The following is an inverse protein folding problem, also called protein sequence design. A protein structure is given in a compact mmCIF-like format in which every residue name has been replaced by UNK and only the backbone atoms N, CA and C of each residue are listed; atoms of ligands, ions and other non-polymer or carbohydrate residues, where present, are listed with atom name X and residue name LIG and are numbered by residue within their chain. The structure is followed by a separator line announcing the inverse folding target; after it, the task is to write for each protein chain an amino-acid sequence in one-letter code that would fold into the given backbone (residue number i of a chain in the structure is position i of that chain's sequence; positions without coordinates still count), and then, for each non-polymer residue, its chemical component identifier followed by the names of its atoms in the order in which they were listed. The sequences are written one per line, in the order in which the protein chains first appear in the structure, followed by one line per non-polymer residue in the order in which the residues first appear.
data_IF_766746854635
#
_entry.id   IF_766746854635
#
_cell.length_a   1.000
_cell.length_b   1.000
_cell.length_c   1.000
_cell.angle_alpha   90.00
_cell.angle_beta   90.00
_cell.angle_gamma   90.00
#
_symmetry.space_group_name_H-M   'P 1'
#
loop_
_entity.id
_entity.type
_entity.pdbx_description
1 polymer ?
#
# COMPACT_ATOMS: atom_id res chain seq x y z
N UNK A 1 -42.43 -76.86 -4.55
CA UNK A 1 -43.11 -75.62 -3.44
C UNK A 1 -41.79 -74.87 -3.08
N UNK A 2 -42.19 -73.65 -3.05
CA UNK A 2 -41.71 -72.97 -2.50
C UNK A 2 -40.23 -72.68 -2.24
N UNK A 3 -39.33 -71.75 -3.64
CA UNK A 3 -39.38 -70.41 -3.76
C UNK A 3 -37.22 -70.12 -2.02
N UNK A 4 -36.53 -69.83 -2.74
CA UNK A 4 -35.73 -68.38 -2.36
C UNK A 4 -35.29 -68.43 -3.03
N UNK A 5 -34.78 -66.98 -3.49
CA UNK A 5 -33.48 -66.58 -4.07
C UNK A 5 -32.81 -65.68 -3.57
N UNK A 6 -31.76 -65.65 -3.58
CA UNK A 6 -30.63 -64.40 -3.13
C UNK A 6 -29.76 -63.97 -3.86
N UNK A 7 -29.96 -62.54 -4.56
CA UNK A 7 -29.44 -62.33 -5.53
C UNK A 7 -28.22 -61.57 -5.50
N UNK A 8 -27.36 -61.77 -5.96
CA UNK A 8 -25.99 -61.22 -6.14
C UNK A 8 -26.00 -59.55 -6.53
N UNK A 9 -25.45 -58.88 -5.98
CA UNK A 9 -25.60 -57.71 -5.85
C UNK A 9 -24.72 -57.01 -6.68
N UNK A 10 -24.91 -56.23 -7.62
CA UNK A 10 -24.04 -55.62 -8.91
C UNK A 10 -23.15 -54.29 -8.13
N UNK A 11 -22.24 -53.66 -8.51
CA UNK A 11 -21.71 -52.91 -8.29
C UNK A 11 -22.52 -51.65 -8.54
N UNK A 12 -22.85 -50.76 -7.86
CA UNK A 12 -23.99 -49.29 -8.07
C UNK A 12 -22.84 -48.26 -8.33
N UNK A 13 -22.37 -47.60 -9.68
CA UNK A 13 -21.99 -46.83 -10.14
C UNK A 13 -22.65 -45.42 -9.56
N UNK A 14 -21.69 -45.25 -8.30
CA UNK A 14 -22.05 -43.33 -8.34
C UNK A 14 -21.53 -42.49 -9.16
N UNK A 15 -22.38 -42.55 -10.18
CA UNK A 15 -22.42 -40.93 -11.29
C UNK A 15 -22.25 -39.60 -9.93
N UNK A 16 -21.55 -39.71 -9.49
CA UNK A 16 -21.69 -38.25 -8.56
C UNK A 16 -21.44 -37.13 -9.92
N UNK A 17 -23.21 -36.73 -10.39
CA UNK A 17 -23.21 -35.82 -10.50
C UNK A 17 -22.60 -34.39 -10.01
N UNK A 18 -21.27 -33.93 -10.35
CA UNK A 18 -20.89 -32.26 -10.06
C UNK A 18 -21.47 -31.36 -10.82
N UNK A 19 -22.54 -31.18 -9.64
CA UNK A 19 -23.60 -29.65 -9.66
C UNK A 19 -22.78 -28.15 -10.59
N UNK A 20 -22.05 -28.35 -11.68
CA UNK A 20 -21.73 -26.73 -11.59
C UNK A 20 -22.95 -25.93 -11.72
N UNK A 21 -22.86 -25.24 -10.78
CA UNK A 21 -23.81 -23.79 -10.78
C UNK A 21 -23.02 -23.31 -11.41
N UNK A 22 -23.79 -22.79 -12.65
CA UNK A 22 -22.78 -21.12 -13.51
C UNK A 22 -22.76 -20.16 -12.56
N UNK A 23 -21.59 -20.11 -12.78
CA UNK A 23 -21.02 -18.66 -11.80
C UNK A 23 -21.92 -17.89 -12.86
N UNK A 24 -22.27 -17.03 -12.08
CA UNK A 24 -23.18 -15.70 -12.48
C UNK A 24 -22.26 -14.83 -12.40
N UNK A 25 -22.04 -14.73 -13.89
CA UNK A 25 -20.61 -13.36 -14.28
C UNK A 25 -21.86 -12.26 -13.96
N UNK A 26 -22.02 -12.07 -13.46
CA UNK A 26 -22.64 -10.13 -13.04
C UNK A 26 -21.00 -9.90 -12.08
N UNK A 27 -20.62 -9.32 -13.13
CA UNK A 27 -19.29 -8.32 -13.17
C UNK A 27 -20.53 -6.87 -13.02
N UNK A 28 -20.81 -6.23 -11.48
CA UNK A 28 -21.99 -5.36 -11.31
C UNK A 28 -20.19 -4.82 -10.59
N UNK A 29 -19.61 -3.59 -11.36
CA UNK A 29 -19.32 -2.70 -11.78
C UNK A 29 -19.63 -1.54 -10.40
N UNK A 30 -19.60 -2.06 -9.57
CA UNK A 30 -20.09 -0.85 -8.13
C UNK A 30 -19.07 0.24 -8.21
N UNK A 31 -17.60 0.25 -8.25
CA UNK A 31 -17.09 0.83 -7.95
C UNK A 31 -16.66 1.77 -9.22
N UNK A 32 -17.02 3.03 -8.85
CA UNK A 32 -17.19 4.22 -9.94
C UNK A 32 -16.57 5.57 -9.61
N UNK A 33 -14.63 5.35 -9.50
CA UNK A 33 -15.01 6.99 -8.88
C UNK A 33 -14.22 7.26 -10.22
N UNK A 34 -15.10 8.55 -10.98
CA UNK A 34 -14.50 9.53 -12.00
C UNK A 34 -14.39 10.62 -10.95
N UNK A 35 -13.23 11.56 -11.39
CA UNK A 35 -12.55 12.67 -10.85
C UNK A 35 -12.41 13.46 -12.31
N UNK A 36 -13.04 14.54 -13.15
CA UNK A 36 -12.66 14.81 -14.32
C UNK A 36 -12.51 16.27 -14.49
N UNK A 37 -11.37 16.84 -14.32
CA UNK A 37 -11.28 18.87 -14.62
C UNK A 37 -9.52 18.10 -14.58
N UNK A 38 -8.99 17.64 -15.58
CA UNK A 38 -7.61 18.26 -15.83
C UNK A 38 -6.72 17.38 -14.92
N UNK A 39 -5.16 16.27 -15.63
CA UNK A 39 -4.98 15.94 -17.07
C UNK A 39 -5.03 14.33 -16.73
N UNK A 40 -5.30 13.36 -18.05
CA UNK A 40 -6.04 12.28 -18.12
C UNK A 40 -5.45 11.45 -17.32
N UNK A 41 -6.30 11.41 -16.28
CA UNK A 41 -6.69 10.07 -15.33
C UNK A 41 -6.93 9.07 -16.03
N UNK A 42 -6.04 8.03 -16.31
CA UNK A 42 -6.46 6.33 -16.60
C UNK A 42 -6.73 5.65 -15.69
N UNK A 43 -8.09 5.48 -15.59
CA UNK A 43 -9.03 4.80 -14.24
C UNK A 43 -8.41 3.16 -15.10
N UNK A 44 -8.06 2.36 -14.47
CA UNK A 44 -7.96 0.86 -15.00
C UNK A 44 -8.20 0.01 -13.93
N UNK A 45 -9.17 -0.98 -14.32
CA UNK A 45 -9.32 -2.55 -13.01
C UNK A 45 -8.49 -2.80 -13.11
N UNK A 46 -7.78 -3.13 -11.94
CA UNK A 46 -6.65 -3.91 -11.43
C UNK A 46 -6.56 -5.60 -11.42
N UNK A 47 -5.74 -6.28 -11.97
CA UNK A 47 -6.04 -7.85 -12.42
C UNK A 47 -5.44 -8.65 -11.24
N UNK A 48 -5.96 -7.97 -9.94
CA UNK A 48 -5.74 -8.93 -8.84
C UNK A 48 -6.52 -8.86 -7.51
N UNK A 49 -7.37 -9.29 -6.90
CA UNK A 49 -8.38 -9.28 -6.00
C UNK A 49 -7.41 -8.76 -4.46
N UNK A 50 -6.30 -9.24 -4.49
CA UNK A 50 -5.56 -8.94 -3.09
C UNK A 50 -6.20 -9.41 -2.14
N UNK A 51 -6.77 -10.40 -2.22
CA UNK A 51 -7.99 -10.90 -0.63
C UNK A 51 -9.11 -10.60 -0.38
N UNK A 52 -9.41 -9.12 -0.93
CA UNK A 52 -10.87 -8.63 -1.34
C UNK A 52 -11.92 -9.92 -2.47
N UNK A 53 -13.00 -9.59 -2.05
CA UNK A 53 -14.39 -9.62 -3.15
C UNK A 53 -14.36 -8.55 -4.41
N UNK A 54 -13.61 -7.50 -4.21
CA UNK A 54 -13.54 -6.76 -5.13
C UNK A 54 -12.23 -6.38 -6.08
N UNK A 55 -12.00 -5.61 -7.10
CA UNK A 55 -10.97 -5.48 -7.76
C UNK A 55 -10.93 -4.26 -7.46
N UNK A 56 -9.55 -4.07 -7.32
CA UNK A 56 -9.10 -2.47 -7.03
C UNK A 56 -9.12 -1.72 -8.20
N UNK A 57 -9.49 -0.52 -8.29
CA UNK A 57 -10.18 0.92 -9.23
C UNK A 57 -8.19 1.60 -9.03
N UNK A 58 -7.40 1.43 -10.26
CA UNK A 58 -6.09 1.79 -10.31
C UNK A 58 -6.73 3.49 -10.78
N UNK A 59 -6.23 4.48 -10.20
CA UNK A 59 -6.43 5.64 -10.40
C UNK A 59 -4.82 6.12 -10.98
N UNK A 60 -4.12 6.36 -12.01
CA UNK A 60 -3.29 6.92 -12.22
C UNK A 60 -3.03 8.87 -12.93
N UNK A 61 -2.47 9.17 -11.58
CA UNK A 61 -2.69 10.68 -11.91
C UNK A 61 -1.16 10.98 -12.34
N UNK A 62 -1.27 11.48 -13.85
CA UNK A 62 0.23 12.50 -14.64
C UNK A 62 0.22 13.68 -14.61
N UNK A 63 0.07 13.88 -12.82
CA UNK A 63 0.91 15.68 -13.18
C UNK A 63 2.91 15.44 -12.82
N UNK A 64 3.48 16.16 -13.67
CA UNK A 64 4.49 16.36 -13.85
C UNK A 64 5.19 17.73 -13.24
N UNK A 65 4.09 18.12 -12.71
CA UNK A 65 4.31 19.24 -11.58
C UNK A 65 4.81 19.97 -10.30
N UNK A 66 4.38 18.06 -9.75
CA UNK A 66 4.19 18.24 -8.47
C UNK A 66 5.37 17.32 -8.29
N UNK A 67 6.85 17.72 -8.24
CA UNK A 67 7.85 16.83 -7.57
C UNK A 67 7.52 16.33 -6.49
N UNK A 68 7.68 14.90 -5.93
CA UNK A 68 7.38 13.97 -4.14
C UNK A 68 8.81 15.40 -4.07
N UNK A 69 8.50 15.72 -3.29
CA UNK A 69 9.25 16.49 -1.92
C UNK A 69 10.38 15.45 -1.63
N UNK A 70 11.94 16.19 -1.46
CA UNK A 70 12.65 15.61 -1.32
C UNK A 70 13.42 16.20 0.16
N UNK A 71 13.72 14.87 1.31
CA UNK A 71 14.31 15.52 2.31
C UNK A 71 15.49 16.46 1.65
N UNK A 72 15.83 17.35 2.85
CA UNK A 72 16.96 17.88 2.81
C UNK A 72 17.64 17.07 2.73
N UNK A 73 19.23 17.16 1.92
CA UNK A 73 20.51 16.58 1.67
C UNK A 73 21.18 17.00 2.97
N UNK A 74 22.18 15.80 3.43
CA UNK A 74 22.42 16.04 4.21
C UNK A 74 24.28 15.05 4.32
N UNK A 75 25.10 15.82 4.81
CA UNK A 75 26.65 14.84 4.25
C UNK A 75 26.38 13.80 5.36
N UNK A 76 27.09 12.68 4.90
CA UNK A 76 27.66 11.21 5.59
C UNK A 76 28.26 11.34 6.00
N UNK A 77 28.80 11.74 7.33
CA UNK A 77 30.58 11.88 8.13
C UNK A 77 31.37 10.43 8.40
N UNK A 78 29.96 9.59 8.63
CA UNK A 78 30.76 7.54 8.97
C UNK A 78 30.96 7.79 7.52
N UNK A 79 30.96 8.54 6.25
CA UNK A 79 31.58 7.71 4.88
C UNK A 79 32.02 8.96 4.42
N UNK A 80 32.88 9.71 5.10
CA UNK A 80 33.69 11.05 4.63
C UNK A 80 35.27 10.51 4.62
N UNK A 81 35.74 10.70 3.39
CA UNK A 81 37.55 11.09 3.50
C UNK A 81 38.03 11.95 4.37
N UNK A 82 38.08 11.69 5.43
CA UNK A 82 38.48 12.78 6.50
C UNK A 82 39.72 12.86 6.07
N UNK A 83 40.88 12.04 5.26
CA UNK A 83 42.99 12.34 5.17
C UNK A 83 42.21 13.79 3.76
N UNK A 84 41.51 13.20 2.49
CA UNK A 84 41.15 14.06 1.60
C UNK A 84 40.63 15.14 2.05
N UNK A 85 39.59 15.39 2.82
CA UNK A 85 38.94 16.69 3.69
C UNK A 85 40.09 17.79 4.28
N UNK A 86 40.89 16.68 4.90
CA UNK A 86 42.00 17.56 5.71
C UNK A 86 43.09 18.10 4.61
N UNK A 87 43.18 17.63 3.75
CA UNK A 87 44.04 18.51 2.68
C UNK A 87 43.52 19.63 1.32
N UNK A 88 42.19 18.93 1.49
CA UNK A 88 41.50 20.16 0.44
C UNK A 88 40.97 21.55 1.27
N UNK A 89 40.77 21.05 2.85
CA UNK A 89 40.43 21.88 3.81
C UNK A 89 41.24 23.06 4.24
N UNK A 90 42.63 22.63 4.04
CA UNK A 90 43.73 23.68 4.35
C UNK A 90 43.57 25.38 4.34
N UNK A 91 43.69 25.95 5.07
CA UNK A 91 43.67 27.59 4.89
C UNK A 91 44.96 27.82 4.49
N UNK A 92 44.76 29.14 3.44
CA UNK A 92 46.06 29.98 3.35
C UNK A 92 45.84 31.15 4.03
N UNK A 93 46.94 31.48 4.28
CA UNK A 93 47.01 32.75 4.85
C UNK A 93 46.35 34.55 4.31
N UNK A 94 46.52 34.32 3.04
CA UNK A 94 46.11 34.98 1.85
C UNK A 94 44.44 35.02 2.01
N UNK A 95 43.36 34.10 2.39
CA UNK A 95 42.55 33.82 2.21
C UNK A 95 41.59 34.60 3.57
N UNK A 96 42.00 34.95 4.03
CA UNK A 96 41.91 35.69 5.96
C UNK A 96 42.46 37.29 5.43
N UNK A 97 43.13 37.92 4.19
CA UNK A 97 43.61 38.97 4.61
C UNK A 97 42.30 39.88 3.46
N UNK A 98 41.61 40.21 3.35
CA UNK A 98 40.40 41.10 3.66
C UNK A 98 40.35 42.10 4.44
N UNK A 99 40.11 43.07 4.16
CA UNK A 99 39.56 44.25 5.28
C UNK A 99 38.21 44.38 5.98
N UNK A 100 37.65 43.29 5.69
CA UNK A 100 36.00 43.29 5.84
C UNK A 100 35.94 41.84 6.16
N UNK A 101 35.40 41.50 7.59
CA UNK A 101 35.13 41.05 8.48
C UNK A 101 34.13 39.62 7.83
N UNK A 102 33.04 40.07 7.01
CA UNK A 102 32.20 39.14 6.55
C UNK A 102 32.55 38.73 5.03
N UNK A 103 33.51 39.40 4.03
CA UNK A 103 34.02 38.73 2.89
C UNK A 103 34.94 37.53 3.36
N UNK A 104 36.09 37.94 4.60
CA UNK A 104 36.83 36.71 5.04
C UNK A 104 35.99 35.39 5.38
N UNK A 105 34.80 36.03 6.08
CA UNK A 105 34.15 34.91 6.66
C UNK A 105 33.43 34.12 5.77
N UNK A 106 33.09 34.67 4.56
CA UNK A 106 32.44 34.37 3.39
C UNK A 106 33.88 33.51 2.21
N UNK A 107 34.23 33.63 2.41
CA UNK A 107 36.02 33.12 1.78
C UNK A 107 36.24 31.83 2.12
N UNK A 108 36.24 31.76 3.77
CA UNK A 108 36.29 30.66 4.38
C UNK A 108 35.22 29.77 4.79
N UNK A 109 33.88 30.18 4.92
CA UNK A 109 32.56 29.35 4.67
C UNK A 109 32.76 28.53 3.68
N UNK A 110 32.76 29.11 2.21
CA UNK A 110 32.95 28.44 1.14
C UNK A 110 33.88 27.43 0.82
N UNK A 111 34.72 27.77 1.82
CA UNK A 111 36.43 26.62 1.25
C UNK A 111 35.72 25.76 1.60
N UNK A 112 35.69 25.83 3.09
CA UNK A 112 35.17 24.66 3.87
C UNK A 112 34.32 23.52 3.52
N UNK A 113 32.77 24.30 3.23
CA UNK A 113 32.50 23.39 2.09
C UNK A 113 32.57 23.43 1.05
N UNK A 114 33.59 23.91 0.23
CA UNK A 114 33.35 23.26 -0.76
C UNK A 114 34.95 21.47 -0.87
N UNK A 115 35.51 22.06 0.03
CA UNK A 115 36.26 20.61 0.28
C UNK A 115 35.59 19.58 1.25
N UNK A 116 34.06 19.73 1.76
CA UNK A 116 33.17 19.30 2.38
C UNK A 116 32.41 18.20 1.29
N UNK A 117 32.25 18.94 0.18
CA UNK A 117 31.46 18.61 -0.93
C UNK A 117 32.23 17.64 -2.12
N UNK A 118 33.72 18.22 -1.86
CA UNK A 118 34.43 16.79 -2.65
C UNK A 118 34.56 15.64 -1.96
N UNK A 119 34.54 15.54 -0.23
CA UNK A 119 35.49 14.62 -0.03
C UNK A 119 34.35 13.73 0.97
N UNK A 120 32.75 14.16 1.46
CA UNK A 120 32.05 13.89 2.34
C UNK A 120 30.64 13.56 1.24
N UNK A 121 30.12 12.42 1.05
CA UNK A 121 29.55 12.09 0.44
C UNK A 121 27.94 12.64 1.10
N UNK A 122 26.85 12.95 0.28
CA UNK A 122 25.64 13.57 0.40
C UNK A 122 24.21 12.61 0.27
N UNK A 123 23.26 12.63 1.54
CA UNK A 123 22.09 11.52 1.13
C UNK A 123 21.85 11.87 -0.28
N UNK A 124 20.57 10.92 -0.44
CA UNK A 124 20.10 10.91 -2.00
C UNK A 124 19.19 12.06 -1.97
N UNK A 125 18.49 12.48 -0.41
CA UNK A 125 17.19 12.99 -0.26
C UNK A 125 15.85 12.20 -0.42
N UNK A 126 16.20 11.03 -1.34
CA UNK A 126 14.92 10.40 -1.30
C UNK A 126 14.31 9.20 0.02
N UNK A 127 13.21 9.85 -0.25
CA UNK A 127 12.77 8.92 1.47
C UNK A 127 12.94 7.08 0.97
N UNK A 128 13.41 6.39 2.72
CA UNK A 128 13.65 5.06 2.87
C UNK A 128 12.40 4.83 2.27
N UNK A 129 12.18 3.57 1.65
CA UNK A 129 10.97 3.30 1.13
C UNK A 129 10.71 2.24 2.91
N UNK A 130 9.27 2.01 2.87
CA UNK A 130 9.11 1.57 4.01
C UNK A 130 8.94 0.25 4.05
N UNK A 131 10.13 -0.20 4.86
CA UNK A 131 10.61 -1.82 4.51
C UNK A 131 9.37 -2.82 5.27
N UNK A 132 9.38 -3.82 4.89
CA UNK A 132 8.49 -4.82 5.59
C UNK A 132 9.23 -5.52 6.52
N UNK A 133 9.36 -5.43 7.66
CA UNK A 133 10.03 -6.59 8.29
C UNK A 133 9.85 -8.20 8.43
N UNK A 134 8.92 -8.24 7.95
CA UNK A 134 8.29 -9.61 7.86
C UNK A 134 8.11 -10.11 5.81
N UNK A 135 8.87 -9.09 5.19
CA UNK A 135 9.43 -9.70 4.32
C UNK A 135 10.40 -10.34 3.73
N UNK A 136 10.43 -11.20 4.00
CA UNK A 136 12.29 -12.13 3.52
C UNK A 136 11.80 -12.78 2.36
N UNK A 137 13.17 -13.36 1.47
CA UNK A 137 12.90 -14.14 -0.02
C UNK A 137 12.28 -15.03 0.29
N UNK A 138 11.96 -16.31 1.42
CA UNK A 138 11.07 -17.27 1.21
C UNK A 138 9.65 -16.58 0.82
N UNK A 139 9.22 -15.94 1.45
CA UNK A 139 7.65 -14.82 1.30
C UNK A 139 7.62 -14.38 -0.26
N UNK A 140 9.06 -13.75 -0.57
CA UNK A 140 9.10 -12.97 -1.73
C UNK A 140 8.90 -14.44 -2.96
N UNK A 141 9.47 -15.32 -2.58
CA UNK A 141 9.68 -16.48 -3.88
C UNK A 141 8.20 -17.11 -3.91
N UNK A 142 7.82 -16.86 -2.28
CA UNK A 142 6.42 -17.95 -2.29
C UNK A 142 4.83 -16.88 -3.01
N UNK A 143 5.04 -15.48 -2.73
CA UNK A 143 4.64 -14.57 -3.71
C UNK A 143 4.44 -14.46 -4.71
N UNK A 144 5.62 -14.52 -5.57
CA UNK A 144 5.99 -14.72 -7.31
C UNK A 144 5.10 -15.92 -7.60
N UNK A 145 5.63 -16.92 -7.14
CA UNK A 145 5.10 -18.22 -7.61
C UNK A 145 3.34 -18.21 -7.24
N UNK A 146 2.52 -17.72 -6.18
CA UNK A 146 0.98 -17.18 -5.82
C UNK A 146 0.58 -16.46 -7.64
N UNK A 147 1.57 -15.48 -7.48
CA UNK A 147 1.12 -14.15 -8.84
C UNK A 147 1.00 -15.08 -9.85
N UNK A 148 2.13 -15.85 -10.59
CA UNK A 148 2.41 -16.74 -11.53
C UNK A 148 0.98 -18.17 -11.48
N UNK A 149 0.50 -18.30 -10.59
CA UNK A 149 -0.69 -19.33 -10.98
C UNK A 149 -1.82 -19.02 -11.01
N UNK A 150 -1.65 -17.39 -9.90
CA UNK A 150 -2.89 -16.30 -10.60
C UNK A 150 -3.07 -16.13 -11.60
N UNK A 151 -1.69 -15.83 -12.31
CA UNK A 151 -1.67 -15.61 -13.55
C UNK A 151 -2.55 -16.75 -14.84
N UNK A 152 -1.68 -17.92 -14.76
CA UNK A 152 -2.16 -19.25 -15.69
C UNK A 152 -3.98 -19.27 -15.09
N UNK A 153 -4.34 -19.42 -13.71
CA UNK A 153 -5.55 -19.50 -13.55
C UNK A 153 -6.34 -18.67 -14.41
N UNK A 154 -6.14 -17.33 -14.18
CA UNK A 154 -6.86 -16.11 -14.77
C UNK A 154 -6.81 -16.31 -16.71
N UNK A 155 -5.68 -16.67 -17.26
CA UNK A 155 -5.63 -16.92 -18.80
C UNK A 155 -6.18 -18.05 -19.22
N UNK A 156 -6.68 -19.23 -18.48
CA UNK A 156 -6.90 -20.76 -18.75
C UNK A 156 -7.56 -21.00 -17.04
N UNK A 157 -9.24 -20.82 -17.35
CA UNK A 157 -9.65 -21.18 -16.47
C UNK A 157 -9.86 -22.65 -15.75
N UNK A 158 -8.95 -22.79 -15.71
CA UNK A 158 -9.34 -24.92 -15.30
C UNK A 158 -9.29 -25.16 -14.32
N UNK A 159 -10.05 -26.60 -13.95
CA UNK A 159 -9.91 -26.69 -12.71
C UNK A 159 -8.57 -27.01 -12.07
N UNK A 160 -7.93 -27.83 -12.66
CA UNK A 160 -6.21 -27.90 -12.18
C UNK A 160 -5.53 -26.83 -11.99
N UNK A 161 -5.75 -25.53 -12.82
CA UNK A 161 -4.71 -24.57 -12.86
C UNK A 161 -5.50 -23.35 -11.67
N UNK A 162 -6.97 -23.74 -11.25
CA UNK A 162 -8.23 -23.10 -9.81
C UNK A 162 -6.90 -23.85 -8.57
N UNK A 163 -6.98 -25.39 -8.56
CA UNK A 163 -6.11 -26.29 -7.29
C UNK A 163 -5.05 -25.18 -7.55
N UNK A 164 -4.29 -25.67 -8.41
CA UNK A 164 -2.68 -24.71 -8.51
C UNK A 164 -2.79 -23.87 -7.68
N UNK A 165 -3.49 -22.63 -7.82
CA UNK A 165 -3.36 -21.29 -7.41
C UNK A 165 -4.17 -21.06 -5.88
N UNK A 166 -4.78 -22.35 -5.38
CA UNK A 166 -5.58 -22.15 -4.13
C UNK A 166 -4.36 -22.93 -3.25
N UNK A 167 -3.60 -23.79 -3.79
CA UNK A 167 -2.75 -24.11 -3.24
C UNK A 167 -1.00 -22.77 -2.66
N UNK A 168 -1.04 -22.55 -4.09
CA UNK A 168 0.07 -21.54 -4.37
C UNK A 168 -0.22 -20.30 -2.76
N UNK A 169 -1.87 -20.03 -2.97
CA UNK A 169 -2.18 -19.10 -1.85
C UNK A 169 -2.38 -19.95 -0.58
N UNK A 170 -2.62 -20.75 -0.09
CA UNK A 170 -2.80 -21.51 1.06
C UNK A 170 -1.11 -21.36 1.38
N UNK A 171 -0.03 -21.46 0.80
CA UNK A 171 1.34 -21.49 0.93
C UNK A 171 2.04 -19.74 1.66
N UNK A 172 1.62 -19.16 0.56
CA UNK A 172 2.30 -17.83 0.42
C UNK A 172 1.27 -17.19 1.84
N UNK A 173 0.04 -17.38 1.93
CA UNK A 173 -0.29 -16.83 3.73
C UNK A 173 -0.04 -17.86 4.76
N UNK A 174 0.14 -19.30 4.67
CA UNK A 174 1.02 -19.86 5.32
C UNK A 174 2.67 -18.78 5.72
N UNK A 175 2.97 -18.44 5.31
CA UNK A 175 4.82 -17.96 5.49
C UNK A 175 4.40 -16.84 5.86
N UNK A 176 3.35 -15.51 5.25
CA UNK A 176 3.22 -14.32 5.56
C UNK A 176 2.72 -14.33 7.37
N UNK A 177 1.93 -14.71 7.51
CA UNK A 177 1.64 -15.73 8.73
C UNK A 177 2.70 -15.88 9.87
N UNK A 178 3.26 -16.81 9.27
CA UNK A 178 5.03 -17.17 10.30
C UNK A 178 5.50 -15.93 10.37
N UNK A 179 5.84 -15.25 9.12
CA UNK A 179 6.89 -14.62 9.17
C UNK A 179 6.70 -13.13 10.29
N UNK A 180 5.45 -13.09 9.89
CA UNK A 180 4.32 -11.66 10.92
C UNK A 180 5.09 -11.80 12.34
N UNK A 181 4.88 -13.55 12.78
CA UNK A 181 4.65 -13.71 14.04
C UNK A 181 5.96 -13.67 14.72
N UNK A 182 7.29 -14.49 13.57
CA UNK A 182 8.50 -14.70 14.14
C UNK A 182 9.06 -13.12 14.46
N UNK A 183 8.81 -12.46 13.43
CA UNK A 183 9.47 -10.89 13.19
C UNK A 183 8.74 -10.47 14.03
N UNK A 184 7.60 -10.25 14.91
CA UNK A 184 6.99 -9.54 15.87
C UNK A 184 7.48 -10.28 17.59
N UNK A 185 7.89 -11.64 17.59
CA UNK A 185 8.23 -12.42 18.40
C UNK A 185 9.83 -11.65 19.02
N UNK A 186 10.71 -12.20 17.51
CA UNK A 186 12.16 -11.06 17.48
C UNK A 186 12.15 -9.59 17.59
N UNK A 187 10.93 -8.71 17.72
CA UNK A 187 11.21 -7.60 18.18
C UNK A 187 10.32 -7.22 19.37
N UNK A 188 10.00 -8.37 19.98
CA UNK A 188 9.77 -7.98 21.47
C UNK A 188 10.79 -8.55 22.50
N UNK A 189 11.29 -9.69 21.90
CA UNK A 189 12.80 -10.57 22.45
C UNK A 189 13.77 -9.50 22.96
N UNK A 190 13.69 -8.53 21.83
CA UNK A 190 15.23 -7.52 22.08
C UNK A 190 14.62 -6.40 23.68
N UNK A 191 13.51 -6.59 24.29
CA UNK A 191 13.35 -6.11 25.37
C UNK A 191 14.25 -7.03 26.28
N UNK A 192 14.63 -6.59 26.86
CA UNK A 192 15.77 -7.12 27.85
C UNK A 192 15.71 -6.72 29.51
N UNK A 193 15.96 -7.36 30.17
CA UNK A 193 16.46 -6.55 32.19
C UNK A 193 17.12 -5.12 32.26
N UNK A 194 17.93 -5.26 31.07
CA UNK A 194 18.75 -4.07 31.22
C UNK A 194 18.63 -2.93 30.35
N UNK A 195 17.05 -2.97 29.36
CA UNK A 195 16.88 -2.19 28.35
C UNK A 195 16.36 -0.99 29.44
N UNK A 196 16.43 0.16 28.68
CA UNK A 196 16.36 1.90 29.60
C UNK A 196 14.84 1.63 28.76
N UNK A 197 13.89 2.43 30.58
CA UNK A 197 12.56 2.94 30.30
C UNK A 197 12.25 3.15 29.10
N UNK A 198 13.03 4.25 28.44
CA UNK A 198 12.85 5.23 27.53
C UNK A 198 12.74 4.30 26.19
N UNK A 199 13.64 3.08 25.81
CA UNK A 199 13.56 2.35 24.59
C UNK A 199 12.40 1.30 24.63
N UNK A 200 12.01 1.10 25.80
CA UNK A 200 10.79 0.37 26.42
C UNK A 200 10.10 0.63 25.99
N UNK A 201 9.55 1.87 26.15
CA UNK A 201 7.98 2.55 26.49
C UNK A 201 8.22 2.93 24.77
N UNK A 202 9.22 3.10 24.23
CA UNK A 202 9.20 3.29 22.92
C UNK A 202 8.90 2.31 21.85
N UNK A 203 9.40 1.11 22.22
CA UNK A 203 8.88 -0.14 21.53
C UNK A 203 6.94 -0.59 21.87
N UNK A 204 6.59 -0.42 22.96
CA UNK A 204 5.49 -0.53 23.64
C UNK A 204 4.40 0.03 22.52
N UNK A 205 4.47 1.98 22.65
CA UNK A 205 4.21 2.61 21.48
C UNK A 205 3.96 2.05 20.42
N UNK A 206 4.87 1.89 19.59
CA UNK A 206 4.77 1.28 18.32
C UNK A 206 3.77 0.47 18.32
N UNK A 207 3.72 -0.72 19.45
CA UNK A 207 2.89 -2.14 18.98
C UNK A 207 1.52 -1.80 19.43
N UNK A 208 1.28 -0.71 20.25
CA UNK A 208 0.05 -0.20 20.60
C UNK A 208 -0.55 0.88 19.31
N UNK A 209 0.31 1.38 18.45
CA UNK A 209 -0.17 2.36 17.33
C UNK A 209 -0.08 4.03 18.04
N UNK A 210 0.50 4.39 19.01
CA UNK A 210 0.02 5.40 20.23
C UNK A 210 1.63 5.98 19.50
N UNK A 211 2.86 5.27 19.15
CA UNK A 211 4.19 6.00 18.41
C UNK A 211 3.62 7.50 18.06
N UNK A 212 4.33 8.51 18.18
CA UNK A 212 4.10 9.70 17.30
C UNK A 212 5.38 9.90 16.73
N UNK A 213 5.53 8.85 15.19
CA UNK A 213 6.61 9.63 14.29
C UNK A 213 6.38 11.35 13.66
N UNK A 214 7.14 12.06 14.54
CA UNK A 214 7.30 13.06 13.62
C UNK A 214 6.43 13.40 12.25
N UNK A 215 5.30 13.14 11.82
CA UNK A 215 5.18 12.68 10.54
C UNK A 215 3.61 13.17 10.11
N UNK A 216 3.28 13.69 10.84
CA UNK A 216 2.23 14.48 11.00
C UNK A 216 2.28 15.34 9.91
N UNK A 217 1.06 15.31 8.95
CA UNK A 217 0.90 16.71 7.31
C UNK A 217 0.98 17.86 8.64
N UNK A 218 1.94 18.40 8.64
CA UNK A 218 1.73 19.75 9.44
C UNK A 218 1.76 21.03 8.99
N UNK A 219 1.25 20.46 7.30
CA UNK A 219 1.75 21.70 6.58
C UNK A 219 0.88 21.12 5.53
N UNK A 220 -0.54 22.01 5.10
CA UNK A 220 -0.84 21.82 3.73
C UNK A 220 -0.82 23.31 2.89
N UNK A 221 -0.64 23.12 1.51
CA UNK A 221 -0.79 24.44 0.76
C UNK A 221 -1.79 24.74 0.06
N UNK A 222 -3.23 25.82 0.62
CA UNK A 222 -4.33 25.06 -0.26
C UNK A 222 -4.14 26.79 -1.45
N UNK A 223 -4.22 26.55 -2.09
CA UNK A 223 -4.56 27.76 -3.48
C UNK A 223 -2.91 29.01 -3.04
N UNK A 224 -2.15 28.87 -2.39
CA UNK A 224 -1.58 30.24 -1.58
C UNK A 224 -1.29 30.22 -0.22
N UNK A 225 -2.68 29.66 0.55
CA UNK A 225 -2.79 29.73 2.15
C UNK A 225 -1.78 28.14 2.51
N UNK A 226 -1.06 28.75 3.27
CA UNK A 226 -0.48 27.63 4.08
C UNK A 226 -0.84 27.48 5.89
N UNK A 227 -1.71 26.20 5.11
CA UNK A 227 -2.75 25.76 6.77
C UNK A 227 -1.59 24.63 7.42
N UNK A 228 -1.84 25.43 8.97
CA UNK A 228 -0.92 24.78 9.66
C UNK A 228 -1.54 23.34 10.68
N UNK A 229 -2.89 24.18 10.92
CA UNK A 229 -3.73 23.47 11.93
C UNK A 229 -4.40 21.98 11.48
N UNK A 230 -4.48 20.78 12.15
CA UNK A 230 -4.62 19.40 11.92
C UNK A 230 -6.42 19.42 11.17
N UNK A 231 -7.09 20.49 12.09
CA UNK A 231 -8.48 20.71 11.77
C UNK A 231 -8.74 21.58 10.38
N UNK A 232 -8.35 21.95 9.85
CA UNK A 232 -8.18 23.19 8.51
C UNK A 232 -7.61 22.56 7.62
N UNK A 233 -6.32 21.78 7.70
CA UNK A 233 -5.76 20.49 6.42
C UNK A 233 -7.31 19.70 6.49
N UNK A 234 -7.24 18.83 7.35
CA UNK A 234 -9.19 18.00 7.35
C UNK A 234 -9.72 18.90 6.56
N UNK A 235 -10.80 20.00 6.88
CA UNK A 235 -11.84 20.51 6.55
C UNK A 235 -11.34 20.73 4.89
N UNK A 236 -10.02 21.37 4.46
CA UNK A 236 -9.75 21.52 3.12
C UNK A 236 -9.49 20.45 2.72
N UNK A 237 -8.77 19.47 2.95
CA UNK A 237 -8.96 18.18 2.09
C UNK A 237 -10.91 17.91 1.82
N UNK A 238 -11.18 18.07 2.75
CA UNK A 238 -12.80 17.62 2.59
C UNK A 238 -13.95 18.04 1.93
N UNK A 239 -13.61 19.59 1.93
CA UNK A 239 -13.32 20.90 0.89
C UNK A 239 -13.48 20.07 -0.54
N UNK A 240 -12.00 19.70 -0.49
CA UNK A 240 -11.62 19.48 -2.50
C UNK A 240 -12.26 18.22 -2.89
N UNK A 241 -12.60 17.33 -2.12
CA UNK A 241 -13.00 15.99 -2.60
C UNK A 241 -14.89 16.53 -2.59
N UNK A 242 -15.05 17.13 -1.50
CA UNK A 242 -16.82 17.40 -1.99
C UNK A 242 -16.99 17.90 -3.25
N UNK A 243 -15.59 19.18 -3.25
CA UNK A 243 -16.32 19.58 -4.49
C UNK A 243 -15.93 18.77 -6.05
N UNK A 244 -14.75 17.73 -5.55
CA UNK A 244 -15.14 16.87 -6.78
C UNK A 244 -16.02 16.14 -6.92
N UNK A 245 -16.33 15.33 -5.99
CA UNK A 245 -17.85 14.29 -5.98
C UNK A 245 -19.17 15.13 -5.92
N UNK A 246 -18.97 16.15 -6.05
CA UNK A 246 -20.35 16.97 -6.64
C UNK A 246 -20.93 16.54 -7.71
N UNK A 247 -22.21 16.18 -7.47
CA UNK A 247 -23.04 16.04 -8.90
C UNK A 247 -22.61 16.40 -10.34
N UNK A 248 -22.66 17.98 -9.83
CA UNK A 248 -22.32 18.73 -11.02
C UNK A 248 -20.69 18.57 -11.71
N UNK A 249 -20.00 18.17 -11.27
CA UNK A 249 -18.92 17.19 -11.83
C UNK A 249 -19.14 16.38 -13.13
N UNK A 250 -20.08 15.74 -12.55
CA UNK A 250 -20.44 14.67 -14.10
C UNK A 250 -20.67 15.16 -15.38
N UNK A 251 -20.16 14.95 -16.38
CA UNK A 251 -20.95 14.57 -17.26
C UNK A 251 -22.80 14.67 -17.93
N UNK A 252 -23.55 15.64 -18.36
CA UNK A 252 -25.09 15.85 -18.24
C UNK A 252 -25.60 14.93 -18.65
N UNK A 253 -25.36 13.59 -19.81
CA UNK A 253 -25.90 12.43 -20.14
C UNK A 253 -25.66 11.41 -18.48
N UNK A 254 -24.38 11.46 -18.01
CA UNK A 254 -24.58 10.47 -16.56
C UNK A 254 -25.47 11.53 -15.80
N UNK A 255 -25.43 12.32 -15.54
CA UNK A 255 -26.42 13.14 -14.31
C UNK A 255 -28.13 12.90 -14.53
N UNK A 256 -28.35 13.15 -15.62
CA UNK A 256 -29.98 13.11 -16.44
C UNK A 256 -30.44 11.23 -16.04
N UNK A 257 -29.21 10.45 -16.63
CA UNK A 257 -29.06 8.94 -15.64
C UNK A 257 -29.32 8.63 -14.82
N UNK A 258 -28.84 8.99 -13.67
CA UNK A 258 -28.73 8.94 -12.05
C UNK A 258 -29.93 9.40 -11.75
N UNK A 259 -30.33 10.85 -11.99
CA UNK A 259 -31.35 10.99 -11.59
C UNK A 259 -32.76 10.78 -11.96
N UNK A 260 -33.08 10.05 -13.08
CA UNK A 260 -33.89 9.21 -13.55
C UNK A 260 -33.73 7.76 -12.53
N UNK A 261 -33.18 7.14 -12.58
CA UNK A 261 -32.77 5.58 -11.86
C UNK A 261 -33.29 6.09 -10.07
N UNK A 262 -32.63 7.17 -9.66
CA UNK A 262 -32.56 7.22 -8.17
C UNK A 262 -34.09 7.79 -7.50
N UNK A 263 -34.49 8.18 -8.98
CA UNK A 263 -36.34 8.51 -8.97
C UNK A 263 -37.02 6.99 -8.70
N UNK A 264 -36.68 5.94 -8.89
CA UNK A 264 -37.11 4.82 -9.01
C UNK A 264 -37.47 4.19 -7.63
N UNK A 265 -38.67 4.61 -6.90
CA UNK A 265 -38.79 3.79 -6.12
C UNK A 265 -38.39 2.38 -5.85
N UNK A 266 -37.66 1.88 -5.14
CA UNK A 266 -37.22 0.30 -5.25
C UNK A 266 -37.85 -0.09 -3.88
N UNK A 267 -38.72 -0.98 -4.57
CA UNK A 267 -39.43 -1.96 -3.48
C UNK A 267 -38.64 -3.06 -3.44
N UNK A 268 -38.32 -2.61 -1.58
CA UNK A 268 -37.26 -4.18 -1.10
C UNK A 268 -38.57 -5.36 -0.25
N UNK A 269 -39.51 -5.75 -1.66
CA UNK A 269 -40.38 -6.95 -1.12
C UNK A 269 -39.48 -8.42 -0.96
N UNK A 270 -38.69 -8.42 0.31
CA UNK A 270 -38.38 -9.84 0.06
C UNK A 270 -39.03 -10.30 1.48
N UNK A 271 -39.74 -11.30 1.48
CA UNK A 271 -40.17 -12.54 2.26
C UNK A 271 -39.65 -13.12 2.90
N UNK A 272 -38.35 -13.12 2.48
CA UNK A 272 -37.41 -14.17 3.13
C UNK A 272 -36.04 -13.00 4.14
N UNK A 273 -36.28 -12.77 5.45
CA UNK A 273 -35.20 -12.66 5.98
C UNK A 273 -33.53 -13.25 6.05
N UNK A 274 -32.76 -12.89 4.31
CA UNK A 274 -31.45 -13.49 4.22
C UNK A 274 -30.83 -12.75 5.51
N UNK A 275 -30.12 -13.74 5.99
CA UNK A 275 -29.15 -13.23 6.87
C UNK A 275 -27.58 -12.99 6.56
N UNK A 276 -27.09 -12.03 6.14
CA UNK A 276 -25.75 -11.67 5.56
C UNK A 276 -24.78 -12.37 6.35
N UNK A 277 -23.34 -12.80 6.09
CA UNK A 277 -22.27 -13.71 5.87
C UNK A 277 -23.35 -14.93 7.13
N UNK A 278 -24.10 -15.54 6.69
CA UNK A 278 -24.07 -17.22 6.91
C UNK A 278 -22.94 -17.69 6.27
N UNK A 279 -22.28 -19.03 7.50
CA UNK A 279 -21.08 -19.72 6.97
C UNK A 279 -21.44 -20.81 6.02
N UNK A 280 -21.36 -21.26 4.99
CA UNK A 280 -21.86 -22.56 4.28
C UNK A 280 -21.16 -23.30 4.88
N UNK A 281 -22.12 -24.43 6.31
CA UNK A 281 -21.76 -25.24 6.53
C UNK A 281 -22.47 -26.68 5.31
N UNK A 282 -21.18 -27.38 4.76
CA UNK A 282 -21.41 -28.27 4.08
C UNK A 282 -21.61 -29.19 4.56
N UNK A 283 -23.06 -29.50 4.34
CA UNK A 283 -23.38 -31.18 5.02
C UNK A 283 -22.55 -32.47 4.46
N UNK A 284 -22.06 -32.85 5.40
CA UNK A 284 -21.72 -34.71 5.20
C UNK A 284 -22.71 -35.09 4.24
#
# INVERSE_FOLDING_TARGET
MKQKLKDVSKPEEKEEHLQIHPSDDTISDMDEDRADSDPPHISSVGDNLYNSDHFPIILKHFDNSVGIPRRPVRFIFDKADWQLFTFYSELKSDMIQTNDIDTATEIVTRHILSAADRTIPKTSGKFPKQWKPWWDDRYAEANKNLNRAWNRFRRYPTTNNYVTFKEAKAVSRRIKRQNKRNTFQNYVSTIQNNTPSKFMWGKVRKILGTYKMGHSVSILNNNGQILSELKDIANALGESFAKISNDESYPQTFRTYKMNEERKLLTFRSSTRKVYNTLSHSKN
#
